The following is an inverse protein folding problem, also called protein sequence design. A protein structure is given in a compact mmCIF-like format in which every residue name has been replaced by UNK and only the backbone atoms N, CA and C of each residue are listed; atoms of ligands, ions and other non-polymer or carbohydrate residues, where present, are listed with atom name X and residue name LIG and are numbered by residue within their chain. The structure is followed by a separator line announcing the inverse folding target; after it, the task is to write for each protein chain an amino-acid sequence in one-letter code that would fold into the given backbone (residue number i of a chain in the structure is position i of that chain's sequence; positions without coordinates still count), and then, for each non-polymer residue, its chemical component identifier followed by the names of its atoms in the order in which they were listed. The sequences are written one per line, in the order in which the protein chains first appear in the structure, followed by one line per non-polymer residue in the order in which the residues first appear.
data_IF_563684879104
#
_entry.id   IF_563684879104
#
_cell.length_a   1.000
_cell.length_b   1.000
_cell.length_c   1.000
_cell.angle_alpha   90.00
_cell.angle_beta   90.00
_cell.angle_gamma   90.00
#
_symmetry.space_group_name_H-M   'P 1'
#
loop_
_entity.id
_entity.type
_entity.pdbx_description
1 polymer ?
#
# COMPACT_ATOMS: atom_id res chain seq x y z
N UNK A 1 -0.99 2.75 10.68
CA UNK A 1 -1.87 1.92 9.71
C UNK A 1 -3.70 1.53 10.10
N UNK A 2 -4.31 1.59 9.17
CA UNK A 2 -6.21 1.83 10.00
C UNK A 2 -6.46 0.34 10.44
N UNK A 3 -7.11 -0.34 11.23
CA UNK A 3 -7.65 -1.34 10.79
C UNK A 3 -8.63 -1.74 10.26
N UNK A 4 -8.52 -3.41 10.18
CA UNK A 4 -9.34 -4.04 8.78
C UNK A 4 -10.60 -3.76 8.80
N UNK A 5 -11.14 -2.97 7.97
CA UNK A 5 -12.31 -3.10 7.47
C UNK A 5 -12.71 -3.26 6.38
N UNK A 6 -14.37 -4.75 6.44
CA UNK A 6 -14.15 -5.20 5.39
C UNK A 6 -15.23 -4.33 4.43
N UNK A 7 -15.59 -3.54 4.63
CA UNK A 7 -17.03 -2.76 3.76
C UNK A 7 -15.93 -2.33 2.55
N UNK A 8 -15.37 -1.40 3.67
CA UNK A 8 -13.59 -0.54 2.28
C UNK A 8 -13.32 -1.90 1.65
N UNK A 9 -12.85 -3.14 2.28
CA UNK A 9 -12.45 -4.15 1.32
C UNK A 9 -13.34 -4.13 -0.12
N UNK A 10 -14.76 -4.66 0.75
CA UNK A 10 -15.57 -4.68 -0.34
C UNK A 10 -15.76 -3.82 -1.72
N UNK A 11 -15.64 -2.79 -1.09
CA UNK A 11 -15.50 -1.31 -2.20
C UNK A 11 -14.66 -0.95 -2.79
N UNK A 12 -13.64 -1.94 -2.76
CA UNK A 12 -12.10 -2.29 -3.86
C UNK A 12 -11.00 -0.93 -3.36
N UNK A 13 -11.15 -1.14 -1.91
CA UNK A 13 -9.88 -0.59 -1.03
C UNK A 13 -8.80 -1.70 -1.03
N UNK A 14 -7.47 -1.59 -0.94
CA UNK A 14 -6.69 -3.03 -0.61
C UNK A 14 -6.63 -2.67 0.92
N UNK A 15 -6.10 -4.50 1.31
CA UNK A 15 -5.66 -4.51 2.22
C UNK A 15 -4.41 -4.53 2.67
N UNK A 16 -4.04 -4.73 3.64
CA UNK A 16 -2.42 -4.85 3.96
C UNK A 16 -1.77 -6.28 4.63
N UNK A 17 -1.48 -7.02 3.95
CA UNK A 17 -0.55 -8.16 4.47
C UNK A 17 0.28 -8.39 5.39
N UNK A 18 0.50 -9.28 6.34
CA UNK A 18 1.37 -9.44 7.19
C UNK A 18 3.03 -9.49 6.37
N UNK A 19 3.00 -9.81 5.30
CA UNK A 19 4.20 -10.48 4.89
C UNK A 19 4.88 -8.84 4.02
N UNK A 20 4.02 -7.62 3.55
CA UNK A 20 4.11 -6.64 3.01
C UNK A 20 3.78 -6.45 1.52
N UNK A 21 2.97 -7.55 1.15
CA UNK A 21 2.28 -7.06 0.07
C UNK A 21 1.04 -7.07 0.59
N UNK A 22 -0.23 -6.85 -0.88
CA UNK A 22 -1.32 -5.91 -0.10
C UNK A 22 -2.28 -7.16 -1.37
N UNK A 23 -3.42 -7.16 -1.18
CA UNK A 23 -4.70 -7.33 -1.39
C UNK A 23 -5.95 -7.25 -1.33
N UNK A 24 -6.43 -7.43 -3.26
CA UNK A 24 -7.85 -7.15 -2.60
C UNK A 24 -9.01 -8.25 -2.56
N UNK A 25 -9.74 -7.96 -2.10
CA UNK A 25 -11.18 -8.75 -2.11
C UNK A 25 -11.99 -8.67 -2.69
N UNK A 26 -12.15 -9.67 -3.92
CA UNK A 26 -13.50 -9.24 -4.84
C UNK A 26 -14.09 -10.15 -4.69
N UNK A 27 -14.65 -11.25 -3.57
CA UNK A 27 -15.92 -11.95 -3.70
C UNK A 27 -15.98 -12.33 -2.38
N UNK A 28 -17.23 -12.28 -1.35
CA UNK A 28 -17.54 -13.22 -0.38
C UNK A 28 -18.47 -14.02 -0.53
N UNK A 29 -18.25 -15.02 0.29
CA UNK A 29 -18.86 -16.07 0.09
C UNK A 29 -20.28 -15.87 0.74
N UNK A 30 -21.67 -16.46 0.71
CA UNK A 30 -22.66 -16.31 1.71
C UNK A 30 -22.35 -16.95 3.10
N UNK A 31 -22.73 -16.31 4.18
CA UNK A 31 -22.47 -16.83 5.21
C UNK A 31 -23.32 -18.04 5.56
N UNK A 32 -23.18 -19.06 6.12
CA UNK A 32 -23.94 -20.17 6.27
C UNK A 32 -23.53 -21.15 5.46
N UNK A 33 -23.27 -21.18 4.38
CA UNK A 33 -22.72 -22.07 3.19
C UNK A 33 -21.83 -23.10 4.06
N UNK A 34 -22.34 -24.36 3.57
CA UNK A 34 -21.72 -25.95 4.21
C UNK A 34 -20.88 -26.13 2.91
N UNK A 35 -19.86 -27.05 3.78
CA UNK A 35 -19.02 -27.51 2.68
C UNK A 35 -19.64 -28.82 2.89
N UNK A 36 -18.92 -30.22 1.79
CA UNK A 36 -19.82 -31.49 1.06
C UNK A 36 -19.83 -32.20 3.10
N UNK A 37 -19.48 -32.02 3.91
CA UNK A 37 -19.28 -32.54 5.33
C UNK A 37 -20.63 -32.15 6.60
N UNK A 38 -20.97 -31.25 5.78
CA UNK A 38 -21.75 -30.33 6.48
C UNK A 38 -21.14 -28.85 7.45
N UNK A 39 -20.18 -28.77 7.44
CA UNK A 39 -19.34 -27.72 8.12
C UNK A 39 -19.29 -26.62 7.48
N UNK A 40 -19.52 -25.50 8.30
CA UNK A 40 -20.12 -23.61 7.65
C UNK A 40 -18.49 -23.33 7.27
N UNK A 41 -18.35 -23.01 6.33
CA UNK A 41 -17.28 -22.49 5.76
C UNK A 41 -16.41 -21.44 6.33
N UNK A 42 -15.51 -21.56 6.69
CA UNK A 42 -14.59 -20.55 7.47
C UNK A 42 -13.74 -19.37 6.56
N UNK A 43 -13.38 -19.81 5.75
CA UNK A 43 -12.88 -18.75 4.49
C UNK A 43 -13.35 -18.75 3.52
N UNK A 44 -14.49 -17.41 3.31
CA UNK A 44 -15.71 -16.87 2.51
C UNK A 44 -15.06 -15.75 2.06
N UNK A 45 -14.09 -15.37 2.55
CA UNK A 45 -13.69 -14.13 1.67
C UNK A 45 -12.21 -14.56 0.43
N UNK A 46 -12.55 -14.48 -1.01
CA UNK A 46 -11.82 -14.35 -1.73
C UNK A 46 -11.05 -13.45 -2.52
N UNK A 47 -10.25 -13.32 -2.63
CA UNK A 47 -9.34 -12.36 -3.50
C UNK A 47 -7.65 -12.60 -3.52
N UNK A 48 -7.07 -11.43 -4.59
CA UNK A 48 -5.99 -11.51 -4.77
C UNK A 48 -4.76 -10.84 -4.14
N UNK A 49 -3.42 -11.71 -4.29
CA UNK A 49 -2.09 -10.94 -3.67
C UNK A 49 -1.75 -10.55 -4.66
N UNK A 50 -1.34 -8.84 -4.10
CA UNK A 50 -0.42 -7.78 -4.98
C UNK A 50 0.51 -7.84 -4.59
N UNK A 51 1.87 -7.92 -5.19
CA UNK A 51 3.13 -7.82 -4.62
C UNK A 51 3.39 -6.03 -4.51
N UNK A 52 4.50 -5.71 -3.95
CA UNK A 52 4.97 -4.41 -3.75
C UNK A 52 5.50 -3.45 -5.40
N UNK A 53 5.46 -4.65 -6.10
CA UNK A 53 5.85 -4.07 -7.55
C UNK A 53 4.00 -3.87 -8.14
N UNK A 54 3.38 -4.38 -7.61
CA UNK A 54 2.07 -3.93 -8.41
C UNK A 54 1.69 -5.30 -9.41
N UNK A 55 2.35 -6.25 -9.10
CA UNK A 55 2.06 -7.53 -9.85
C UNK A 55 1.11 -8.52 -9.14
N UNK A 56 0.23 -9.27 -9.69
CA UNK A 56 -0.54 -10.41 -9.05
C UNK A 56 0.38 -11.31 -9.26
N UNK A 57 0.91 -12.15 -7.57
CA UNK A 57 1.45 -12.92 -6.54
C UNK A 57 0.40 -14.23 -6.70
N UNK A 58 -0.25 -14.44 -6.97
CA UNK A 58 -1.94 -15.26 -6.73
C UNK A 58 -3.28 -15.14 -7.03
N UNK A 59 -3.53 -15.47 -7.93
CA UNK A 59 -4.77 -14.88 -8.25
C UNK A 59 -5.96 -15.30 -7.57
N UNK A 60 -5.92 -16.38 -6.57
CA UNK A 60 -7.01 -16.86 -5.77
C UNK A 60 -6.15 -17.08 -4.12
N UNK A 61 -6.86 -16.44 -3.36
CA UNK A 61 -6.77 -16.30 -1.93
C UNK A 61 -7.63 -16.50 -0.67
N UNK A 62 -8.34 -17.18 0.02
CA UNK A 62 -8.87 -16.86 0.70
C UNK A 62 -8.47 -16.50 2.16
N UNK A 63 -9.35 -16.12 3.06
CA UNK A 63 -9.61 -15.46 4.30
C UNK A 63 -10.61 -15.54 4.97
N UNK A 64 -10.74 -15.76 6.32
CA UNK A 64 -11.98 -15.82 6.95
C UNK A 64 -12.33 -14.51 7.31
N UNK A 65 -13.50 -14.09 7.98
CA UNK A 65 -14.21 -12.52 8.52
C UNK A 65 -12.98 -11.59 9.07
N UNK A 66 -11.84 -12.01 9.90
CA UNK A 66 -10.94 -11.62 10.44
C UNK A 66 -9.75 -11.56 9.55
N UNK A 67 -9.55 -12.03 8.45
CA UNK A 67 -8.52 -11.79 8.27
C UNK A 67 -7.47 -12.94 7.99
N UNK A 68 -7.66 -14.33 8.29
CA UNK A 68 -6.93 -15.09 8.80
C UNK A 68 -7.04 -16.03 7.84
N UNK A 69 -5.51 -16.85 7.57
CA UNK A 69 -5.59 -17.69 6.10
C UNK A 69 -5.47 -18.76 7.18
N UNK A 70 -4.47 -19.43 8.16
CA UNK A 70 -4.38 -20.50 8.90
C UNK A 70 -5.78 -21.00 10.58
N UNK A 71 -5.64 -22.02 10.78
CA UNK A 71 -7.08 -21.97 11.28
C UNK A 71 -6.66 -22.07 12.96
N UNK A 72 -5.85 -21.61 13.36
CA UNK A 72 -5.03 -21.80 14.63
C UNK A 72 -4.22 -20.20 14.90
N UNK A 73 -4.06 -20.04 16.24
CA UNK A 73 -3.35 -18.73 16.51
C UNK A 73 -1.86 -18.65 15.84
N UNK A 74 -1.36 -18.94 15.16
CA UNK A 74 -0.17 -18.92 14.33
C UNK A 74 -0.37 -18.02 13.30
N UNK A 75 0.77 -17.17 12.88
CA UNK A 75 0.59 -15.84 12.24
C UNK A 75 1.20 -16.71 10.55
N UNK A 76 0.09 -16.40 9.32
CA UNK A 76 0.61 -16.52 8.76
C UNK A 76 1.05 -15.22 7.86
N UNK A 77 2.25 -15.80 6.71
CA UNK A 77 2.65 -13.95 6.10
C UNK A 77 1.49 -13.33 5.17
N UNK A 78 0.40 -14.45 5.16
CA UNK A 78 -0.68 -13.32 4.03
C UNK A 78 -1.74 -13.24 4.97
N UNK A 79 -1.69 -13.56 6.42
CA UNK A 79 -2.71 -12.66 6.85
C UNK A 79 -3.32 -11.36 6.83
N UNK A 80 -4.20 -10.80 6.74
CA UNK A 80 -5.00 -9.51 6.43
C UNK A 80 -4.37 -8.57 8.10
N UNK A 81 -3.49 -8.08 7.76
CA UNK A 81 -2.65 -7.05 9.33
C UNK A 81 -3.94 -5.83 9.53
N UNK A 82 -4.62 -5.37 8.38
CA UNK A 82 -5.27 -3.89 8.18
C UNK A 82 -5.25 -3.36 6.76
N UNK A 83 -6.07 -2.02 6.58
CA UNK A 83 -5.87 -1.73 5.20
C UNK A 83 -4.87 -1.05 5.15
N UNK A 84 -4.81 -1.56 4.01
CA UNK A 84 -3.26 -0.61 3.02
C UNK A 84 -3.75 0.91 2.70
N UNK A 85 -2.43 1.57 3.67
CA UNK A 85 -2.95 3.51 3.45
C UNK A 85 -1.63 3.86 2.28
N UNK A 86 -1.75 4.43 0.97
CA UNK A 86 -1.03 4.96 0.61
C UNK A 86 -0.33 5.87 1.45
N UNK A 87 1.13 6.33 1.55
CA UNK A 87 1.47 7.37 2.49
C UNK A 87 1.52 9.08 2.01
N UNK A 88 1.52 9.32 2.43
CA UNK A 88 0.46 10.81 2.22
C UNK A 88 1.85 11.53 1.42
N UNK A 89 1.78 12.97 0.66
CA UNK A 89 2.45 13.54 0.07
C UNK A 89 3.60 13.60 1.11
N UNK A 90 2.90 14.47 2.31
CA UNK A 90 4.46 14.98 3.40
C UNK A 90 5.04 13.86 3.59
N UNK A 91 4.64 12.69 3.85
CA UNK A 91 5.43 11.18 4.46
C UNK A 91 6.49 10.69 3.50
N UNK A 92 5.84 11.21 1.91
CA UNK A 92 6.77 10.35 0.95
C UNK A 92 8.11 11.17 0.69
N UNK A 93 7.44 12.94 1.03
CA UNK A 93 8.69 13.55 0.81
C UNK A 93 9.70 13.66 1.95
N UNK A 94 9.43 13.74 3.24
CA UNK A 94 9.66 13.29 4.59
C UNK A 94 10.90 11.94 4.22
N UNK A 95 10.47 11.10 4.49
CA UNK A 95 11.31 9.95 3.66
C UNK A 95 12.28 9.94 2.97
N UNK A 96 12.00 10.72 1.73
CA UNK A 96 12.78 10.80 0.80
C UNK A 96 13.52 11.94 1.38
N UNK A 97 13.75 13.24 2.19
CA UNK A 97 14.68 13.98 2.58
C UNK A 97 15.30 13.33 3.84
N UNK A 98 15.23 12.78 4.71
CA UNK A 98 16.06 11.37 5.67
C UNK A 98 17.05 10.40 4.66
N UNK A 99 15.85 9.91 3.55
CA UNK A 99 16.79 8.73 2.94
C UNK A 99 18.21 9.57 2.07
N UNK A 100 18.01 10.80 1.30
CA UNK A 100 18.33 11.10 0.38
C UNK A 100 17.65 10.49 -0.92
N UNK A 101 16.87 10.24 -1.02
CA UNK A 101 15.87 9.52 -2.28
C UNK A 101 15.45 10.95 -3.20
N UNK A 102 15.04 10.50 -4.12
CA UNK A 102 14.26 11.19 -5.32
C UNK A 102 12.93 10.95 -5.09
N UNK A 103 12.20 11.49 -5.24
CA UNK A 103 10.35 11.24 -5.78
C UNK A 103 10.05 11.55 -7.23
N UNK A 104 9.28 11.04 -7.80
CA UNK A 104 8.83 11.16 -8.69
C UNK A 104 7.41 11.89 -8.87
N UNK A 105 6.67 13.09 -9.50
CA UNK A 105 5.19 13.03 -9.64
C UNK A 105 4.15 11.96 -10.03
N UNK A 106 2.99 11.54 -9.68
CA UNK A 106 2.67 10.46 -10.04
C UNK A 106 1.35 10.68 -11.22
N UNK A 107 0.96 11.78 -11.21
CA UNK A 107 0.59 12.73 -12.35
C UNK A 107 1.79 12.84 -13.72
N UNK A 108 2.98 13.64 -13.56
CA UNK A 108 3.25 13.58 -14.87
C UNK A 108 4.52 12.71 -14.85
N UNK A 109 5.00 12.01 -14.14
CA UNK A 109 6.25 11.17 -14.29
C UNK A 109 7.47 11.71 -13.98
N UNK A 110 7.43 13.62 -13.59
CA UNK A 110 8.82 14.18 -13.73
C UNK A 110 9.72 13.91 -12.43
N UNK A 111 10.57 14.06 -12.40
CA UNK A 111 11.60 13.50 -10.96
C UNK A 111 11.88 15.02 -10.08
N UNK A 112 12.60 14.73 -8.89
CA UNK A 112 12.60 15.75 -8.66
C UNK A 112 13.36 15.62 -7.13
N UNK A 113 14.13 16.53 -6.58
CA UNK A 113 15.39 16.26 -5.75
C UNK A 113 14.85 17.26 -4.25
N UNK A 114 14.66 16.50 -3.27
CA UNK A 114 13.76 17.23 -1.96
C UNK A 114 15.34 17.97 -1.37
N UNK A 115 15.18 19.41 -1.70
CA UNK A 115 16.50 20.22 -0.95
C UNK A 115 16.23 21.43 -0.05
N UNK A 116 14.93 21.32 0.63
CA UNK A 116 14.79 21.70 1.68
C UNK A 116 13.39 22.11 2.63
N UNK A 117 13.46 21.87 3.75
CA UNK A 117 12.28 22.16 4.48
C UNK A 117 11.97 23.41 4.68
N UNK A 118 10.64 23.62 4.93
CA UNK A 118 9.91 25.01 5.40
C UNK A 118 9.85 25.18 6.61
N UNK A 119 9.23 26.35 6.97
CA UNK A 119 9.27 26.26 8.43
C UNK A 119 7.58 25.36 8.71
N UNK A 120 6.67 25.89 7.20
CA UNK A 120 5.52 25.02 7.70
C UNK A 120 5.60 23.59 7.40
N UNK A 121 6.58 22.91 7.88
CA UNK A 121 6.79 21.35 7.40
C UNK A 121 6.26 20.89 6.17
N UNK A 122 6.64 21.75 5.29
CA UNK A 122 6.75 21.23 4.02
C UNK A 122 8.15 21.31 3.19
N UNK A 123 8.17 20.99 1.72
CA UNK A 123 9.59 20.98 1.22
C UNK A 123 9.26 21.67 0.34
N UNK A 124 10.56 21.78 -0.10
CA UNK A 124 11.15 22.28 -1.71
C UNK A 124 11.95 21.87 -2.12
N UNK A 125 11.30 21.25 -3.36
CA UNK A 125 11.52 20.36 -4.36
C UNK A 125 12.23 21.31 -5.73
N UNK A 126 13.21 20.49 -6.76
CA UNK A 126 13.82 21.03 -7.24
C UNK A 126 14.27 19.70 -8.32
N UNK A 127 13.29 20.07 -9.79
CA UNK A 127 13.33 19.48 -11.05
C UNK A 127 14.54 18.58 -11.16
N UNK A 128 14.64 17.60 -11.96
CA UNK A 128 16.42 16.64 -11.96
C UNK A 128 16.62 17.84 -13.29
N UNK A 129 15.21 17.54 -14.37
CA UNK A 129 15.21 17.79 -15.52
C UNK A 129 15.79 19.51 -15.62
N UNK A 130 15.10 20.31 -15.19
CA UNK A 130 15.02 21.37 -15.76
C UNK A 130 15.78 22.40 -14.72
N UNK A 131 15.55 22.16 -13.07
CA UNK A 131 16.40 22.88 -12.12
C UNK A 131 15.42 23.68 -11.49
N UNK A 132 14.02 23.75 -12.28
CA UNK A 132 13.26 24.40 -11.21
C UNK A 132 13.22 24.48 -9.67
N UNK A 133 13.24 25.24 -8.79
CA UNK A 133 12.44 24.84 -7.08
C UNK A 133 10.92 24.78 -7.46
N UNK A 134 10.14 24.29 -6.35
CA UNK A 134 8.94 24.48 -6.74
C UNK A 134 8.69 23.68 -5.26
N UNK A 135 6.88 23.87 -4.65
CA UNK A 135 6.71 23.31 -3.38
C UNK A 135 5.47 22.32 -4.12
N UNK A 136 5.04 22.65 -5.44
CA UNK A 136 3.92 21.81 -5.54
C UNK A 136 2.98 20.78 -4.28
N UNK A 137 2.47 21.61 -3.68
CA UNK A 137 1.48 21.81 -2.70
C UNK A 137 0.65 20.52 -3.51
N UNK A 138 0.58 20.26 -4.19
CA UNK A 138 -0.98 19.54 -4.44
C UNK A 138 -0.77 18.11 -5.23
N UNK A 139 0.47 18.09 -5.40
CA UNK A 139 1.10 17.12 -6.38
C UNK A 139 1.51 15.52 -5.70
N UNK A 140 1.10 14.72 -5.85
CA UNK A 140 1.38 12.92 -5.36
C UNK A 140 2.27 12.58 -5.73
N UNK A 141 3.22 12.06 -4.62
CA UNK A 141 4.94 11.63 -5.23
C UNK A 141 4.76 10.23 -4.96
N UNK A 142 5.61 9.64 -5.44
CA UNK A 142 6.52 8.31 -4.96
C UNK A 142 7.79 8.61 -4.98
N UNK A 143 8.37 7.15 -3.94
CA UNK A 143 9.73 7.22 -3.78
C UNK A 143 10.73 6.49 -5.02
N UNK A 144 11.80 7.05 -5.51
CA UNK A 144 12.58 6.64 -6.62
C UNK A 144 13.57 6.18 -5.84
N UNK A 145 13.72 4.94 -5.80
CA UNK A 145 15.15 3.98 -5.37
C UNK A 145 16.06 4.11 -6.36
N UNK A 146 16.62 5.81 -6.47
CA UNK A 146 17.62 6.63 -7.28
C UNK A 146 18.12 7.74 -6.08
N UNK A 147 19.48 7.56 -5.47
CA UNK A 147 19.87 8.74 -4.61
C UNK A 147 20.28 10.39 -5.26
N UNK A 148 20.62 10.90 -4.88
CA UNK A 148 20.66 12.47 -5.19
C UNK A 148 22.06 11.87 -5.47
N UNK A 149 22.76 12.58 -6.54
CA UNK A 149 24.47 12.26 -6.90
C UNK A 149 24.79 13.14 -5.84
N UNK A 150 26.19 12.76 -5.31
CA UNK A 150 27.30 13.19 -4.84
C UNK A 150 28.19 14.02 -5.41
N UNK A 151 27.74 15.28 -5.08
CA UNK A 151 28.97 15.79 -5.83
C UNK A 151 29.62 16.58 -4.52
#
# INVERSE_FOLDING_TARGET
MRTFDLQAALNGELVQLRNGCRARIVYVHDAGLKNVYGNELEHILIGFIITKDDKVLRGAETWTLEGKVGHLSDEDPYDIVGMHEKPTRLEVLAEAWERGMLVRSTETGAKYKVIAKTKDDDFVLESVDRGWMSRLKYTDFELVEEYKSKE
#
